data_IF_854224409214
#
_entry.id   IF_854224409214
#
_cell.length_a   1.000
_cell.length_b   1.000
_cell.length_c   1.000
_cell.angle_alpha   90.00
_cell.angle_beta   90.00
_cell.angle_gamma   90.00
#
_symmetry.space_group_name_H-M   'P 1'
#
loop_
_entity.id
_entity.type
_entity.pdbx_description
1 polymer ?
#
# COMPACT_ATOMS: atom_id res chain seq x y z
N UNK A 1 -8.46 41.57 -44.71
CA UNK A 1 -9.35 40.31 -44.49
C UNK A 1 -8.66 38.95 -44.16
N UNK A 2 -7.20 38.75 -45.39
CA UNK A 2 -7.01 37.77 -45.31
C UNK A 2 -5.84 37.39 -44.47
N UNK A 3 -4.77 38.37 -43.90
CA UNK A 3 -4.19 38.28 -43.02
C UNK A 3 -5.14 37.96 -41.87
N UNK A 4 -6.08 38.24 -41.19
CA UNK A 4 -6.71 37.97 -39.96
C UNK A 4 -7.49 36.45 -39.58
N UNK A 5 -7.75 36.14 -41.39
CA UNK A 5 -7.66 34.72 -41.02
C UNK A 5 -6.89 33.82 -40.74
N UNK A 6 -6.32 33.61 -41.40
CA UNK A 6 -4.82 33.25 -41.18
C UNK A 6 -4.05 33.61 -39.67
N UNK A 7 -4.08 33.90 -38.84
CA UNK A 7 -3.95 34.46 -37.51
C UNK A 7 -4.87 33.90 -36.63
N UNK A 8 -6.13 33.73 -36.62
CA UNK A 8 -7.14 32.95 -35.77
C UNK A 8 -6.94 31.75 -36.55
N UNK A 9 -6.67 31.13 -37.40
CA UNK A 9 -6.55 29.88 -37.65
C UNK A 9 -5.23 29.12 -36.55
N UNK A 10 -4.00 29.80 -36.64
CA UNK A 10 -2.93 29.42 -35.57
C UNK A 10 -3.03 29.49 -34.76
N UNK A 11 -4.33 30.48 -33.78
CA UNK A 11 -4.87 30.77 -32.48
C UNK A 11 -5.66 29.49 -32.63
N UNK A 12 -6.64 29.32 -32.97
CA UNK A 12 -7.40 27.95 -32.90
C UNK A 12 -6.21 26.71 -33.37
N UNK A 13 -5.26 25.94 -33.89
CA UNK A 13 -4.40 25.15 -33.68
C UNK A 13 -3.45 25.27 -32.65
N UNK A 14 -3.52 26.30 -31.86
CA UNK A 14 -2.84 25.90 -30.45
C UNK A 14 -3.29 25.96 -29.14
N UNK A 15 -4.31 25.78 -29.24
CA UNK A 15 -5.60 25.44 -28.26
C UNK A 15 -6.02 24.17 -27.98
N UNK A 16 -5.21 22.70 -28.58
CA UNK A 16 -5.30 22.00 -28.60
C UNK A 16 -4.91 20.42 -28.00
N UNK A 17 -3.38 20.91 -27.02
CA UNK A 17 -2.51 19.52 -26.29
C UNK A 17 -2.99 20.24 -24.75
N UNK A 18 -4.17 20.42 -24.37
CA UNK A 18 -4.01 20.05 -22.81
C UNK A 18 -4.13 18.52 -22.97
N UNK A 19 -3.27 17.81 -22.83
CA UNK A 19 -3.35 16.55 -21.80
C UNK A 19 -3.58 16.59 -20.48
N UNK A 20 -4.95 16.04 -19.83
CA UNK A 20 -5.41 15.60 -18.51
C UNK A 20 -4.25 15.15 -18.19
N UNK A 21 -3.74 15.93 -17.32
CA UNK A 21 -2.68 15.02 -16.78
C UNK A 21 -3.33 13.83 -15.86
N UNK A 22 -2.98 12.73 -15.54
CA UNK A 22 -3.79 11.33 -14.93
C UNK A 22 -3.77 11.74 -13.62
N UNK A 23 -4.57 11.28 -12.98
CA UNK A 23 -4.68 11.97 -11.05
C UNK A 23 -3.72 10.94 -10.60
N UNK A 24 -2.61 11.42 -9.14
CA UNK A 24 -1.68 10.78 -8.78
C UNK A 24 -1.76 9.79 -8.15
N UNK A 25 -3.57 9.89 -8.01
CA UNK A 25 -4.14 8.03 -7.60
C UNK A 25 -4.06 6.79 -8.28
N UNK A 26 -3.24 7.48 -9.75
CA UNK A 26 -3.21 6.63 -10.52
C UNK A 26 -1.67 6.30 -11.15
N UNK A 27 -1.13 7.52 -11.13
CA UNK A 27 0.50 7.55 -10.91
C UNK A 27 1.53 7.38 -10.21
N UNK A 28 0.99 7.14 -8.66
CA UNK A 28 1.99 7.12 -7.78
C UNK A 28 2.80 6.20 -7.30
N UNK A 29 2.26 5.08 -8.02
CA UNK A 29 2.46 4.13 -7.67
C UNK A 29 3.73 3.19 -7.94
N UNK A 30 4.59 2.99 -7.11
CA UNK A 30 5.66 2.04 -7.27
C UNK A 30 5.31 0.70 -7.98
N UNK A 31 6.34 0.60 -9.42
CA UNK A 31 5.91 -0.66 -10.12
C UNK A 31 7.17 -1.39 -10.27
N UNK A 32 7.11 -2.47 -10.32
CA UNK A 32 8.09 -3.43 -10.48
C UNK A 32 7.76 -4.84 -10.95
N UNK A 33 8.39 -5.30 -12.26
CA UNK A 33 8.24 -6.54 -12.64
C UNK A 33 9.59 -7.04 -12.81
N UNK A 34 10.82 -6.90 -12.15
CA UNK A 34 12.02 -7.36 -12.29
C UNK A 34 12.74 -8.10 -11.25
N UNK A 35 12.76 -7.25 -9.78
CA UNK A 35 13.18 -7.36 -9.40
C UNK A 35 12.37 -8.17 -7.71
N UNK A 36 12.99 -8.62 -7.08
CA UNK A 36 12.60 -9.95 -6.15
C UNK A 36 12.54 -9.25 -4.78
N UNK A 37 11.90 -9.35 -3.98
CA UNK A 37 12.01 -8.62 -2.06
C UNK A 37 13.13 -9.67 -1.10
N UNK A 38 12.97 -8.80 -0.18
CA UNK A 38 14.43 -9.98 0.82
C UNK A 38 14.05 -9.85 2.08
N UNK A 39 14.34 -10.99 2.51
CA UNK A 39 13.81 -11.10 4.10
C UNK A 39 15.65 -11.54 5.16
N UNK A 40 15.35 -11.14 6.57
CA UNK A 40 16.55 -10.93 7.72
C UNK A 40 15.73 -12.61 8.53
N UNK A 41 16.74 -13.59 8.75
CA UNK A 41 16.37 -14.50 9.50
C UNK A 41 17.42 -14.25 10.96
N UNK A 42 16.64 -14.64 12.22
CA UNK A 42 17.66 -14.32 13.23
C UNK A 42 18.97 -15.20 13.41
N UNK A 43 20.04 -13.89 13.45
CA UNK A 43 21.00 -14.15 13.62
C UNK A 43 21.94 -14.08 12.09
N UNK A 44 21.40 -13.62 11.14
CA UNK A 44 22.08 -13.37 9.89
C UNK A 44 21.43 -12.01 9.28
N UNK A 45 23.26 -11.81 8.98
CA UNK A 45 22.20 -10.14 8.56
C UNK A 45 22.80 -9.82 7.20
N UNK A 46 23.10 -10.75 6.53
CA UNK A 46 22.65 -10.60 5.08
C UNK A 46 20.94 -11.05 4.51
N UNK A 47 20.49 -10.10 3.97
CA UNK A 47 18.91 -10.22 3.43
C UNK A 47 19.14 -11.76 2.51
N UNK A 48 18.64 -12.50 2.74
CA UNK A 48 17.94 -13.59 1.50
C UNK A 48 16.96 -13.23 0.68
N UNK A 49 17.06 -13.29 -0.27
CA UNK A 49 16.27 -13.29 -1.31
C UNK A 49 14.70 -14.08 -1.32
N UNK A 50 13.94 -13.63 -1.55
CA UNK A 50 12.60 -14.80 -1.30
C UNK A 50 11.98 -15.14 -2.33
N UNK A 51 12.51 -14.34 -3.58
CA UNK A 51 11.96 -15.03 -5.18
C UNK A 51 10.59 -14.35 -5.71
N UNK A 52 9.76 -13.57 -5.06
CA UNK A 52 8.88 -12.43 -4.98
C UNK A 52 9.20 -11.61 -5.47
N UNK A 53 8.46 -11.04 -6.47
CA UNK A 53 8.19 -9.31 -6.79
C UNK A 53 8.29 -8.63 -6.14
N UNK A 54 8.61 -7.26 -5.67
CA UNK A 54 8.48 -6.28 -4.62
C UNK A 54 7.65 -4.90 -5.54
N UNK A 55 7.10 -4.65 -4.64
CA UNK A 55 6.37 -3.30 -4.94
C UNK A 55 4.85 -4.04 -5.80
N UNK A 56 4.68 -2.94 -6.56
CA UNK A 56 3.00 -3.14 -7.18
C UNK A 56 3.19 -4.03 -8.26
N UNK A 57 3.09 -4.53 -9.61
CA UNK A 57 3.39 -5.41 -10.58
C UNK A 57 2.56 -5.02 -12.12
N UNK A 58 1.21 -3.94 -11.58
CA UNK A 58 -0.02 -3.49 -12.67
C UNK A 58 -0.60 -2.63 -11.73
N UNK A 59 -1.06 -1.73 -12.83
CA UNK A 59 -1.84 -0.27 -11.88
C UNK A 59 -2.45 -0.45 -13.18
N UNK A 60 -4.14 -0.37 -13.16
CA UNK A 60 -5.01 -0.15 -14.47
C UNK A 60 -6.14 0.52 -13.28
N UNK A 61 -7.19 1.24 -14.52
CA UNK A 61 -7.83 2.42 -14.20
C UNK A 61 -8.97 2.51 -14.80
N UNK A 62 -10.39 2.64 -14.47
CA UNK A 62 -11.51 3.09 -14.93
C UNK A 62 -12.25 4.31 -14.74
N UNK A 63 -13.04 4.77 -15.11
CA UNK A 63 -13.85 6.09 -14.93
C UNK A 63 -13.69 6.62 -13.40
N UNK A 64 -13.73 5.07 -12.74
CA UNK A 64 -14.27 5.42 -11.00
C UNK A 64 -13.41 4.38 -10.22
N UNK A 65 -12.92 3.81 -10.60
CA UNK A 65 -11.58 3.15 -10.06
C UNK A 65 -10.43 2.71 -10.41
N UNK A 66 -9.15 2.99 -9.85
CA UNK A 66 -7.94 2.51 -9.42
C UNK A 66 -7.82 1.09 -8.86
N UNK A 67 -6.67 0.25 -10.20
CA UNK A 67 -6.74 -1.57 -9.48
C UNK A 67 -5.42 -1.37 -9.70
N UNK A 68 -4.79 -1.91 -8.00
CA UNK A 68 -3.11 -2.16 -8.16
C UNK A 68 -3.43 -3.47 -7.84
N UNK A 69 -2.21 -4.27 -8.94
CA UNK A 69 -2.03 -5.83 -8.59
C UNK A 69 -0.60 -5.68 -7.85
N UNK A 70 -0.31 -6.61 -6.88
CA UNK A 70 0.34 -6.13 -5.89
C UNK A 70 0.63 -7.57 -5.44
N UNK A 71 1.76 -8.26 -4.82
CA UNK A 71 2.07 -9.55 -4.07
C UNK A 71 2.36 -9.41 -2.29
N UNK A 72 1.82 -7.98 -2.26
CA UNK A 72 2.33 -7.32 -0.51
C UNK A 72 3.96 -7.19 -0.17
N UNK A 73 4.75 -7.20 -1.37
CA UNK A 73 6.25 -7.54 -0.76
C UNK A 73 6.99 -6.01 -0.85
N UNK A 74 7.37 -6.19 -0.04
CA UNK A 74 8.28 -4.29 -0.04
C UNK A 74 10.10 -4.14 -0.64
N UNK A 75 10.08 -3.12 -0.98
CA UNK A 75 11.32 -3.43 -1.93
C UNK A 75 12.47 -3.03 -0.61
N UNK A 76 12.36 -2.97 0.83
CA UNK A 76 13.35 -2.99 1.61
C UNK A 76 13.57 -4.67 2.50
N UNK A 77 14.42 -4.91 2.69
CA UNK A 77 14.72 -6.42 3.72
C UNK A 77 13.34 -6.44 4.67
N UNK A 78 12.60 -7.24 5.01
CA UNK A 78 11.66 -7.12 5.96
C UNK A 78 12.04 -8.74 7.27
N UNK A 79 11.97 -8.48 8.52
CA UNK A 79 12.31 -9.14 9.36
C UNK A 79 13.67 -9.14 10.33
N UNK A 80 14.13 -9.86 10.89
CA UNK A 80 13.11 -11.27 11.82
C UNK A 80 12.53 -10.64 12.25
N UNK A 81 10.62 -11.10 12.46
CA UNK A 81 9.92 -10.66 13.07
C UNK A 81 9.56 -11.68 14.54
N UNK A 82 9.36 -11.31 16.05
CA UNK A 82 9.67 -11.26 16.53
C UNK A 82 8.00 -12.06 17.58
N UNK A 83 6.85 -11.60 16.73
CA UNK A 83 5.82 -11.83 17.11
C UNK A 83 5.54 -13.17 16.92
N UNK A 84 6.33 -14.30 16.85
CA UNK A 84 5.81 -15.68 16.38
C UNK A 84 4.61 -15.96 15.36
N UNK A 85 4.53 -14.69 14.26
CA UNK A 85 4.21 -15.07 12.85
C UNK A 85 5.29 -15.98 11.67
N UNK A 86 4.97 -15.94 10.75
CA UNK A 86 5.83 -16.77 9.79
C UNK A 86 6.31 -15.62 9.60
N UNK A 87 7.75 -15.80 9.49
CA UNK A 87 8.85 -15.11 9.45
C UNK A 87 9.34 -14.16 8.32
N UNK A 88 8.36 -14.86 7.31
CA UNK A 88 8.88 -14.41 5.93
C UNK A 88 7.80 -14.00 5.42
N UNK A 89 7.96 -13.43 4.68
CA UNK A 89 6.53 -12.51 3.61
C UNK A 89 6.13 -13.44 2.78
N UNK A 90 5.09 -13.71 2.21
CA UNK A 90 4.57 -14.21 1.28
C UNK A 90 3.66 -13.89 -0.01
N UNK A 91 3.54 -14.34 -1.01
CA UNK A 91 2.79 -13.76 -1.92
C UNK A 91 1.39 -13.73 -1.67
N UNK A 92 1.22 -12.63 -1.50
CA UNK A 92 -0.31 -12.22 -1.29
C UNK A 92 -1.18 -12.42 -2.44
N UNK A 93 -0.65 -12.07 -4.11
CA UNK A 93 -1.28 -12.25 -4.80
C UNK A 93 -2.61 -11.35 -4.55
N UNK A 94 -2.49 -9.62 -4.19
CA UNK A 94 -4.12 -8.75 -3.83
C UNK A 94 -4.16 -7.96 -5.11
N UNK A 95 -5.47 -7.24 -5.42
CA UNK A 95 -5.56 -6.38 -5.82
C UNK A 95 -6.25 -5.79 -5.13
N UNK A 96 -5.70 -4.67 -5.17
CA UNK A 96 -6.58 -3.24 -4.93
C UNK A 96 -7.39 -2.45 -5.42
N UNK A 97 -8.64 -2.25 -4.95
CA UNK A 97 -9.78 -1.71 -5.41
C UNK A 97 -9.72 0.00 -5.08
N UNK A 98 -9.52 0.84 -5.60
CA UNK A 98 -9.72 2.44 -5.04
C UNK A 98 -10.37 3.32 -5.74
N UNK A 99 -11.39 4.33 -4.96
CA UNK A 99 -11.86 4.91 -5.64
C UNK A 99 -11.18 5.77 -6.10
N UNK A 100 -11.46 6.60 -7.52
CA UNK A 100 -11.04 7.64 -7.83
C UNK A 100 -11.60 9.07 -7.38
N UNK A 101 -12.54 8.91 -6.99
CA UNK A 101 -13.75 10.07 -6.44
C UNK A 101 -14.53 9.68 -5.14
N UNK A 102 -13.58 9.98 -4.46
CA UNK A 102 -14.00 9.56 -2.92
C UNK A 102 -14.92 10.86 -2.18
N UNK A 103 -15.93 10.16 -1.29
CA UNK A 103 -17.24 11.57 -0.85
C UNK A 103 -16.62 11.49 0.17
N UNK A 104 -16.65 12.36 1.07
CA UNK A 104 -16.38 12.79 2.33
C UNK A 104 -17.86 11.57 3.09
N UNK A 105 -17.55 11.15 4.08
CA UNK A 105 -18.76 10.56 4.97
C UNK A 105 -19.63 11.91 5.96
N UNK A 106 -20.94 12.27 4.99
CA UNK A 106 -21.58 13.45 5.98
C UNK A 106 -22.34 13.12 7.55
N UNK A 107 -22.70 11.84 7.50
CA UNK A 107 -23.21 11.36 8.59
C UNK A 107 -22.51 11.11 10.02
N UNK A 108 -23.11 9.75 10.54
CA UNK A 108 -22.64 9.61 11.35
C UNK A 108 -21.12 8.71 11.27
N UNK A 109 -19.90 9.03 12.00
CA UNK A 109 -19.02 8.54 11.67
C UNK A 109 -18.95 6.80 12.22
N UNK A 110 -18.48 6.33 11.34
CA UNK A 110 -18.37 4.45 11.36
C UNK A 110 -17.00 4.29 11.51
N UNK A 111 -17.04 3.75 12.90
CA UNK A 111 -15.60 2.92 13.29
C UNK A 111 -14.65 1.99 12.09
N UNK A 112 -13.48 2.15 11.97
CA UNK A 112 -13.19 1.21 11.02
C UNK A 112 -13.24 -0.14 11.85
N UNK A 113 -13.27 -1.06 11.40
CA UNK A 113 -12.64 -2.56 11.82
C UNK A 113 -11.58 -2.92 11.41
N UNK A 114 -11.34 -3.68 11.82
CA UNK A 114 -9.84 -4.90 12.23
C UNK A 114 -9.77 -5.19 10.66
N UNK A 115 -8.62 -5.36 10.04
CA UNK A 115 -8.22 -5.72 8.50
C UNK A 115 -7.67 -4.57 7.69
N UNK A 116 -7.51 -4.79 6.62
CA UNK A 116 -6.81 -3.67 5.59
C UNK A 116 -7.70 -2.41 5.32
N UNK A 117 -7.56 -1.51 6.00
CA UNK A 117 -7.94 -0.04 6.04
C UNK A 117 -7.22 0.82 5.01
N UNK A 118 -5.94 0.40 4.36
CA UNK A 118 -5.08 1.41 3.31
C UNK A 118 -3.97 0.34 2.61
N UNK A 119 -3.78 1.47 1.88
CA UNK A 119 -2.50 0.52 1.12
C UNK A 119 -1.38 1.68 0.87
N UNK A 120 -0.21 1.28 0.94
CA UNK A 120 0.84 2.04 0.43
C UNK A 120 1.15 1.78 -0.85
N UNK A 121 1.58 3.55 -1.13
CA UNK A 121 2.21 3.78 -2.91
C UNK A 121 3.50 2.57 -3.46
N UNK A 122 3.95 1.28 -2.51
CA UNK A 122 4.25 0.28 -3.18
C UNK A 122 3.45 -1.02 -2.87
N UNK A 123 1.94 -1.02 -2.96
CA UNK A 123 1.82 -1.96 -2.32
C UNK A 123 1.89 -2.66 -1.14
N UNK A 124 2.14 -2.47 -0.20
CA UNK A 124 1.95 -3.20 1.08
C UNK A 124 0.73 -2.79 1.95
N UNK A 125 0.14 -3.77 2.30
CA UNK A 125 -1.28 -3.20 2.98
C UNK A 125 -1.07 -2.31 3.98
N UNK A 126 -1.81 -2.44 4.38
CA UNK A 126 -2.19 -1.11 5.80
C UNK A 126 -3.19 -1.35 6.80
N UNK A 127 -2.90 -2.49 7.97
CA UNK A 127 -3.74 -2.73 8.28
C UNK A 127 -4.30 -2.02 9.62
N UNK A 128 -5.19 -1.70 10.49
CA UNK A 128 -5.97 -1.22 11.91
C UNK A 128 -4.99 -1.55 12.52
N UNK A 129 -4.73 -0.82 13.60
CA UNK A 129 -4.21 -0.81 14.96
C UNK A 129 -4.63 -2.07 15.75
N UNK A 130 -5.90 -2.31 15.50
CA UNK A 130 -6.24 -3.52 16.58
C UNK A 130 -6.09 -5.21 15.80
N UNK A 131 -5.43 -5.05 14.59
CA UNK A 131 -5.48 -6.17 13.41
C UNK A 131 -4.27 -7.03 14.24
N UNK A 132 -4.68 -8.17 14.79
CA UNK A 132 -3.19 -8.83 14.54
C UNK A 132 -2.61 -9.01 16.67
N UNK A 133 -1.63 -9.85 16.20
CA UNK A 133 -0.92 -10.05 17.66
C UNK A 133 0.25 -8.97 17.87
N UNK A 134 0.91 -8.86 18.58
CA UNK A 134 1.90 -8.13 18.98
C UNK A 134 2.88 -8.74 19.75
N UNK A 135 3.83 -8.26 20.20
CA UNK A 135 5.14 -9.07 20.74
C UNK A 135 5.41 -8.32 21.98
N UNK A 136 5.33 -8.50 23.26
CA UNK A 136 5.44 -7.53 24.35
C UNK A 136 7.03 -8.37 24.59
N UNK A 137 7.87 -6.81 24.57
CA UNK A 137 9.35 -7.21 24.84
C UNK A 137 9.21 -7.33 26.64
N UNK A 138 8.45 -6.99 27.42
CA UNK A 138 8.62 -6.78 28.86
C UNK A 138 8.42 -8.29 29.20
N UNK A 139 7.11 -8.93 28.77
CA UNK A 139 7.07 -10.98 29.32
C UNK A 139 7.90 -11.62 28.17
N UNK A 140 8.57 -11.05 27.31
CA UNK A 140 8.66 -12.01 26.29
C UNK A 140 8.16 -12.99 25.24
N UNK A 141 6.56 -12.44 25.03
CA UNK A 141 5.46 -13.39 24.87
C UNK A 141 4.58 -12.60 23.89
N UNK A 142 3.63 -13.61 22.52
CA UNK A 142 2.63 -12.47 22.46
C UNK A 142 1.68 -11.86 23.39
N UNK A 143 1.11 -11.14 22.86
CA UNK A 143 -0.19 -10.34 23.14
C UNK A 143 -1.11 -9.61 22.34
N UNK A 144 -2.19 -9.62 22.26
CA UNK A 144 -3.56 -8.99 21.60
C UNK A 144 -3.79 -10.04 20.40
N UNK A 145 -4.63 -9.92 19.72
CA UNK A 145 -5.35 -10.89 18.70
C UNK A 145 -5.80 -12.19 19.91
N UNK A 146 -6.33 -13.10 19.06
CA UNK A 146 -7.15 -14.10 19.25
C UNK A 146 -6.28 -15.00 20.44
N UNK A 147 -6.86 -15.48 21.63
CA UNK A 147 -6.43 -16.67 22.41
C UNK A 147 -4.99 -16.33 22.90
N UNK A 148 -4.77 -14.59 22.80
CA UNK A 148 -3.51 -14.33 24.11
C UNK A 148 -3.92 -13.38 24.33
N UNK A 149 -2.96 -13.09 25.77
CA UNK A 149 -3.45 -11.90 26.66
C UNK A 149 -3.34 -10.76 26.30
N UNK A 150 -4.37 -9.52 26.76
CA UNK A 150 -4.45 -8.57 26.69
C UNK A 150 -2.76 -7.56 26.34
N UNK A 151 -2.51 -6.47 25.55
CA UNK A 151 -1.20 -6.07 25.49
C UNK A 151 -1.41 -4.59 26.67
N UNK A 152 -0.10 -4.37 27.20
CA UNK A 152 0.02 -3.81 28.45
C UNK A 152 -0.61 -2.44 27.32
N UNK A 153 -1.51 -1.42 28.31
CA UNK A 153 -1.47 -0.37 27.76
C UNK A 153 -3.07 -0.45 26.98
N UNK A 154 -3.61 -1.67 27.01
CA UNK A 154 -4.97 -2.01 26.76
C UNK A 154 -4.88 -2.28 25.17
N UNK A 155 -6.57 -2.06 24.54
CA UNK A 155 -6.47 -2.54 23.07
C UNK A 155 -6.35 -1.13 22.10
N UNK A 156 -4.86 -1.71 20.73
CA UNK A 156 -4.27 -0.61 20.00
C UNK A 156 -3.06 -0.07 20.88
N UNK A 157 -2.20 -0.79 21.93
CA UNK A 157 -0.95 -0.38 22.34
C UNK A 157 -0.33 -0.86 21.30
N UNK A 158 0.26 0.09 20.87
CA UNK A 158 1.67 -0.60 20.08
C UNK A 158 3.05 -0.42 20.86
N UNK A 159 3.26 -2.22 20.77
CA UNK A 159 4.25 -3.01 21.70
C UNK A 159 5.52 -2.51 20.53
N UNK A 160 6.72 -1.71 20.95
CA UNK A 160 7.94 -1.82 20.48
C UNK A 160 8.31 -2.95 19.53
N UNK A 161 9.01 -2.68 18.34
CA UNK A 161 9.38 -3.84 17.43
C UNK A 161 10.76 -3.43 17.65
#
# INVERSE_FOLDING_TARGET
MKKFIALYAIIMFMATVVKAQLSPAITSWLQNNTETGSYYVEGNYTPIDNGILYNCQTVEYSTDYVYVHTKGIPSYPTGPFMDGNPSIAEDQDIIFQIPLHPQQNTGTPTPTTPGNIGVFINGVALFDYRDGVAWNTTTSALCGGPGNPPCPGGPGAIMDW
#
